data_IF_052129432411
#
_entry.id   IF_052129432411
#
_cell.length_a   1.000
_cell.length_b   1.000
_cell.length_c   1.000
_cell.angle_alpha   90.00
_cell.angle_beta   90.00
_cell.angle_gamma   90.00
#
_symmetry.space_group_name_H-M   'P 1'
#
loop_
_entity.id
_entity.type
_entity.pdbx_description
1 polymer ?
#
# COMPACT_ATOMS: atom_id res chain seq x y z
N UNK A 1 -7.29 9.15 27.73
CA UNK A 1 -7.52 8.46 26.47
C UNK A 1 -6.29 8.33 25.36
N UNK A 2 -6.52 7.99 24.33
CA UNK A 2 -4.63 7.51 23.70
C UNK A 2 -5.16 9.07 23.23
N UNK A 3 -5.74 9.58 22.16
CA UNK A 3 -6.18 10.71 21.60
C UNK A 3 -5.50 12.10 22.87
N UNK A 4 -5.79 12.02 24.03
CA UNK A 4 -5.53 12.78 25.26
C UNK A 4 -4.21 12.93 25.12
N UNK A 5 -3.31 11.42 25.33
CA UNK A 5 -1.76 11.36 25.20
C UNK A 5 -1.13 11.79 23.89
N UNK A 6 -1.43 11.67 22.76
CA UNK A 6 -0.99 12.21 21.64
C UNK A 6 -0.72 13.83 21.93
N UNK A 7 -2.10 14.32 22.35
CA UNK A 7 -1.87 15.92 22.34
C UNK A 7 -1.39 16.28 23.19
N UNK A 8 -1.12 15.90 24.20
CA UNK A 8 -0.33 16.35 25.54
C UNK A 8 1.57 16.08 24.71
N UNK A 9 1.84 14.66 24.21
CA UNK A 9 3.02 14.73 23.25
C UNK A 9 3.26 16.28 22.22
N UNK A 10 1.93 16.62 21.64
CA UNK A 10 1.92 17.66 20.86
C UNK A 10 2.09 16.93 19.38
N UNK A 11 1.58 15.42 19.22
CA UNK A 11 1.92 15.06 18.04
C UNK A 11 0.50 15.69 17.19
N UNK A 12 -0.92 15.58 17.65
CA UNK A 12 -2.14 16.15 17.30
C UNK A 12 -2.66 17.40 17.95
N UNK A 13 -3.00 18.15 17.23
CA UNK A 13 -3.71 18.97 17.48
C UNK A 13 -5.73 18.53 17.92
N UNK A 14 -6.10 18.54 18.99
CA UNK A 14 -7.63 17.94 19.74
C UNK A 14 -7.90 18.78 20.29
N UNK A 15 -9.37 18.85 19.75
CA UNK A 15 -10.36 19.90 20.27
C UNK A 15 -11.65 19.00 20.02
N UNK A 16 -12.41 19.42 21.47
CA UNK A 16 -13.48 18.45 21.43
C UNK A 16 -14.78 19.11 19.83
N UNK A 17 -14.82 17.77 19.76
CA UNK A 17 -15.86 17.88 18.14
C UNK A 17 -15.64 18.72 17.08
N UNK A 18 -13.91 18.64 16.81
CA UNK A 18 -13.37 19.25 15.84
C UNK A 18 -12.45 17.84 15.36
N UNK A 19 -12.38 18.16 13.85
CA UNK A 19 -11.63 16.79 13.55
C UNK A 19 -9.95 17.39 13.97
N UNK A 20 -9.61 15.45 14.16
CA UNK A 20 -7.67 15.46 14.45
C UNK A 20 -7.29 15.73 13.52
N UNK A 21 -6.03 16.86 13.89
CA UNK A 21 -5.14 17.54 13.11
C UNK A 21 -3.93 16.96 13.12
N UNK A 22 -2.72 16.34 12.48
CA UNK A 22 -1.33 16.01 12.78
C UNK A 22 -0.78 17.59 12.73
N UNK A 23 0.24 17.32 14.24
CA UNK A 23 1.09 18.51 13.73
C UNK A 23 2.35 18.31 12.99
N UNK A 24 3.09 19.46 13.02
CA UNK A 24 4.54 18.67 11.58
C UNK A 24 5.27 17.87 12.57
N UNK A 25 5.64 17.32 14.15
CA UNK A 25 6.14 16.61 14.82
C UNK A 25 4.80 14.98 14.55
N UNK A 26 4.07 15.47 14.51
CA UNK A 26 2.97 14.47 14.65
C UNK A 26 3.75 13.19 12.90
N UNK A 27 3.22 14.73 12.08
CA UNK A 27 3.17 13.29 10.46
C UNK A 27 4.88 13.10 10.80
N UNK A 28 6.18 13.93 10.92
CA UNK A 28 7.41 13.68 10.53
C UNK A 28 7.31 11.98 11.47
N UNK A 29 6.76 11.49 12.99
CA UNK A 29 6.76 10.43 13.45
C UNK A 29 5.90 9.59 13.13
N UNK A 30 4.66 10.09 11.97
CA UNK A 30 4.00 8.76 11.32
C UNK A 30 4.92 8.49 10.42
N UNK A 31 5.64 9.17 9.42
CA UNK A 31 6.23 8.78 8.14
C UNK A 31 7.32 7.96 8.97
N UNK A 32 8.22 8.19 10.16
CA UNK A 32 8.89 7.15 10.62
C UNK A 32 8.66 6.12 10.99
N UNK A 33 7.35 6.05 11.69
CA UNK A 33 6.69 4.33 11.71
C UNK A 33 6.97 3.82 10.50
N UNK A 34 5.62 4.49 9.33
CA UNK A 34 5.53 3.81 8.35
C UNK A 34 6.77 3.43 7.42
N UNK A 35 7.91 4.57 7.65
CA UNK A 35 8.79 3.73 6.80
C UNK A 35 9.20 2.76 7.22
N UNK A 36 9.29 2.50 8.67
CA UNK A 36 9.65 0.97 9.68
C UNK A 36 9.24 -0.23 9.33
N UNK A 37 7.57 0.43 9.00
CA UNK A 37 6.90 -1.05 8.69
C UNK A 37 7.03 -1.65 7.27
N UNK A 38 6.62 -0.59 6.37
CA UNK A 38 7.21 -0.65 4.71
C UNK A 38 8.73 -1.54 4.55
N UNK A 39 9.68 -0.90 4.97
CA UNK A 39 11.01 -1.49 4.64
C UNK A 39 10.73 -3.19 5.58
N UNK A 40 10.20 -3.39 6.79
CA UNK A 40 10.03 -4.48 7.23
C UNK A 40 9.28 -5.62 6.27
N UNK A 41 8.45 -4.94 5.58
CA UNK A 41 7.71 -6.26 4.72
C UNK A 41 7.95 -6.20 3.44
N UNK A 42 8.50 -5.50 2.84
CA UNK A 42 9.03 -5.51 1.57
C UNK A 42 10.79 -6.60 1.96
N UNK A 43 11.38 -6.45 3.44
CA UNK A 43 12.31 -7.02 3.72
C UNK A 43 12.09 -8.89 4.13
N UNK A 44 10.95 -8.79 4.99
CA UNK A 44 10.32 -10.17 5.17
C UNK A 44 9.68 -10.80 3.66
N UNK A 45 9.10 -10.32 2.69
CA UNK A 45 8.85 -10.55 1.41
C UNK A 45 10.02 -10.96 0.55
N UNK A 46 10.87 -9.89 0.49
CA UNK A 46 12.16 -10.21 -0.65
C UNK A 46 13.11 -10.95 0.36
N UNK A 47 13.26 -11.11 1.12
CA UNK A 47 14.90 -11.71 1.96
C UNK A 47 14.47 -12.23 2.31
N UNK A 48 13.14 -13.28 3.07
CA UNK A 48 12.86 -14.28 4.25
C UNK A 48 11.79 -15.12 2.84
N UNK A 49 11.51 -14.40 1.48
CA UNK A 49 10.35 -15.36 0.98
C UNK A 49 8.79 -15.48 1.13
N UNK A 50 8.79 -14.78 2.12
CA UNK A 50 7.26 -14.50 2.98
C UNK A 50 6.26 -14.16 2.26
N UNK A 51 4.81 -14.44 1.87
CA UNK A 51 3.77 -14.23 1.07
C UNK A 51 3.12 -12.78 1.71
N UNK A 52 2.87 -11.97 0.30
CA UNK A 52 2.72 -10.50 0.67
C UNK A 52 1.52 -10.69 1.82
N UNK A 53 1.19 -11.41 1.76
CA UNK A 53 -0.52 -11.83 2.62
C UNK A 53 -0.27 -11.86 4.22
N UNK A 54 1.32 -12.56 4.58
CA UNK A 54 1.56 -12.67 5.86
C UNK A 54 2.19 -11.48 6.62
N UNK A 55 3.04 -10.72 5.80
CA UNK A 55 4.06 -9.87 6.24
C UNK A 55 3.71 -8.72 7.32
N UNK A 56 2.36 -8.09 7.29
CA UNK A 56 1.51 -7.16 7.43
C UNK A 56 1.74 -7.16 9.06
N UNK A 57 0.98 -8.30 9.55
CA UNK A 57 0.79 -8.38 11.06
C UNK A 57 2.49 -8.55 11.73
N UNK A 58 3.53 -9.52 10.88
CA UNK A 58 4.35 -9.04 11.56
C UNK A 58 5.54 -8.18 11.59
N UNK A 59 5.06 -7.38 10.64
CA UNK A 59 6.12 -5.35 10.30
C UNK A 59 5.26 -4.97 11.61
N UNK A 60 3.73 -4.89 12.21
CA UNK A 60 3.29 -4.16 13.49
C UNK A 60 4.21 -4.52 14.47
N UNK A 61 4.95 -5.61 14.43
CA UNK A 61 5.55 -5.95 15.92
C UNK A 61 6.92 -5.37 15.62
N UNK A 62 7.44 -5.44 14.61
CA UNK A 62 8.98 -4.89 14.33
C UNK A 62 8.90 -3.46 14.54
N UNK A 63 8.35 -2.60 13.48
CA UNK A 63 8.05 -1.37 13.68
C UNK A 63 8.52 -0.59 15.02
N UNK A 64 7.91 -1.16 15.84
CA UNK A 64 8.30 -0.75 17.40
C UNK A 64 9.62 -0.93 18.13
N UNK A 65 10.64 -1.41 17.31
CA UNK A 65 11.58 -1.66 17.36
C UNK A 65 12.50 -0.12 18.07
N UNK A 66 13.28 0.21 18.92
CA UNK A 66 13.56 1.24 19.01
C UNK A 66 15.33 1.64 18.61
N UNK A 67 15.43 1.37 17.19
CA UNK A 67 16.86 1.03 16.88
C UNK A 67 16.86 1.24 15.59
N UNK A 68 17.03 2.67 14.80
CA UNK A 68 17.08 3.30 14.05
C UNK A 68 18.07 2.45 12.87
N UNK A 69 19.15 2.27 12.77
CA UNK A 69 20.58 1.67 12.71
C UNK A 69 19.94 -0.09 12.23
N UNK A 70 19.18 -0.61 12.68
CA UNK A 70 18.54 -1.92 12.29
C UNK A 70 17.25 -1.57 11.19
N UNK A 71 16.56 -0.43 10.77
CA UNK A 71 16.06 0.08 9.93
C UNK A 71 16.45 0.28 8.75
N UNK A 72 17.58 1.40 9.19
CA UNK A 72 19.02 1.64 7.93
C UNK A 72 19.42 0.49 7.49
N UNK A 73 19.87 -0.36 8.17
CA UNK A 73 21.38 -1.83 7.49
C UNK A 73 19.83 -2.49 6.30
N UNK A 74 18.18 -2.60 7.03
CA UNK A 74 17.12 -2.97 5.91
C UNK A 74 17.18 -2.30 4.69
N UNK A 75 17.14 -1.05 4.44
CA UNK A 75 17.32 -0.05 3.60
C UNK A 75 18.05 -0.46 2.87
N UNK A 76 19.45 -0.09 3.62
CA UNK A 76 20.68 -0.42 2.36
C UNK A 76 20.83 -1.93 1.83
N UNK A 77 20.32 -2.78 2.88
CA UNK A 77 20.31 -4.26 1.79
C UNK A 77 19.23 -4.76 1.14
N UNK A 78 18.07 -3.95 0.86
CA UNK A 78 17.24 -3.77 -0.13
C UNK A 78 17.53 -2.80 -1.32
N UNK A 79 18.73 -2.22 -1.18
CA UNK A 79 18.87 -1.12 -2.22
C UNK A 79 18.04 0.33 -2.16
N UNK A 80 17.58 0.31 -0.88
CA UNK A 80 16.92 1.91 -1.26
C UNK A 80 15.53 1.97 -2.17
N UNK A 81 14.67 1.18 -1.43
CA UNK A 81 14.02 1.13 -2.09
C UNK A 81 12.30 1.95 -1.97
N UNK A 82 11.98 2.08 -3.22
CA UNK A 82 10.69 3.15 -2.84
C UNK A 82 9.48 2.62 -2.80
N UNK A 83 9.16 1.43 -3.11
CA UNK A 83 7.84 1.46 -2.95
C UNK A 83 7.69 -0.48 -1.78
N UNK A 84 7.49 -0.86 -0.94
CA UNK A 84 6.60 -1.93 -0.47
C UNK A 84 6.04 -3.17 -1.34
N UNK A 85 6.31 -4.22 -0.51
CA UNK A 85 5.45 -5.41 -1.29
C UNK A 85 3.98 -5.02 -2.09
N UNK A 86 3.15 -3.85 -1.46
CA UNK A 86 1.82 -3.92 -2.12
C UNK A 86 1.66 -2.60 -2.71
N UNK A 87 3.04 -2.29 -3.09
CA UNK A 87 3.18 -0.96 -3.98
C UNK A 87 2.78 0.19 -3.71
N UNK A 88 3.22 0.06 -2.60
CA UNK A 88 2.88 1.42 -1.55
C UNK A 88 3.98 2.38 -1.17
N UNK A 89 4.44 3.71 -1.36
CA UNK A 89 5.54 4.40 -1.17
C UNK A 89 6.06 4.71 -0.13
N UNK A 90 7.52 3.87 0.20
CA UNK A 90 8.22 3.55 1.59
C UNK A 90 8.78 5.56 1.74
N UNK A 91 8.67 5.82 2.90
CA UNK A 91 9.31 7.53 3.24
C UNK A 91 10.46 6.85 2.98
N UNK A 92 11.87 7.84 2.85
CA UNK A 92 12.96 8.14 2.67
C UNK A 92 13.23 8.48 4.41
N UNK A 93 14.76 8.18 5.06
CA UNK A 93 15.37 8.58 6.07
C UNK A 93 14.96 9.77 6.56
N UNK A 94 14.85 10.86 5.25
CA UNK A 94 14.01 12.56 5.88
C UNK A 94 12.54 12.42 6.21
N UNK A 95 11.50 11.33 5.68
CA UNK A 95 10.39 11.24 6.18
C UNK A 95 9.83 12.15 4.35
N UNK A 96 10.26 11.97 3.37
CA UNK A 96 9.81 12.18 1.79
C UNK A 96 9.67 11.07 1.42
N UNK A 97 8.31 11.46 0.61
CA UNK A 97 7.46 9.95 0.01
C UNK A 97 8.08 10.07 -1.27
N UNK A 98 8.72 9.38 -2.47
CA UNK A 98 8.35 9.31 -3.59
C UNK A 98 7.40 9.79 -4.70
N UNK A 99 7.47 10.88 -5.64
CA UNK A 99 6.01 11.15 -6.35
C UNK A 99 5.86 9.88 -7.01
N UNK A 100 4.17 9.79 -6.40
CA UNK A 100 3.71 8.40 -7.40
C UNK A 100 2.56 9.19 -7.56
N UNK A 101 1.76 8.55 -8.99
CA UNK A 101 0.79 9.08 -9.36
C UNK A 101 0.04 7.67 -10.00
N UNK A 102 -0.87 6.73 -9.03
CA UNK A 102 -1.56 6.18 -9.62
C UNK A 102 -3.00 6.59 -8.91
N UNK A 103 -4.05 5.64 -9.66
CA UNK A 103 -5.61 6.01 -9.47
C UNK A 103 -6.34 4.43 -9.21
N UNK A 104 -7.45 4.15 -8.53
CA UNK A 104 -8.26 3.27 -8.69
C UNK A 104 -8.64 2.79 -9.89
N UNK A 105 -8.26 1.56 -10.49
CA UNK A 105 -8.67 0.72 -11.64
C UNK A 105 -10.16 1.11 -11.91
N UNK A 106 -11.23 1.07 -11.06
CA UNK A 106 -12.35 1.74 -11.15
C UNK A 106 -12.86 3.07 -11.54
N UNK A 107 -11.73 3.56 -11.74
CA UNK A 107 -11.97 5.27 -12.63
C UNK A 107 -11.23 5.14 -13.93
N UNK A 108 -10.76 3.85 -14.44
CA UNK A 108 -10.14 3.73 -15.61
C UNK A 108 -10.81 3.76 -16.45
N UNK A 109 -10.38 4.02 -18.00
CA UNK A 109 -11.39 4.21 -19.18
C UNK A 109 -11.45 2.84 -20.12
N UNK A 110 -12.72 2.59 -20.95
CA UNK A 110 -12.80 1.94 -21.66
C UNK A 110 -11.93 1.35 -22.86
N UNK A 111 -11.34 0.23 -23.00
CA UNK A 111 -10.44 -0.13 -24.55
C UNK A 111 -8.50 0.61 -24.29
N UNK A 112 -8.64 0.95 -22.58
CA UNK A 112 -7.20 1.52 -22.08
C UNK A 112 -6.25 0.15 -21.75
N UNK A 113 -5.22 0.13 -21.60
CA UNK A 113 -4.28 -0.74 -20.69
C UNK A 113 -3.35 -0.13 -20.09
N UNK A 114 -3.69 -0.56 -18.74
CA UNK A 114 -2.85 -0.04 -17.45
C UNK A 114 -2.00 -1.27 -17.13
N UNK A 115 -0.97 -0.87 -15.95
CA UNK A 115 0.03 -1.99 -15.10
C UNK A 115 -0.63 -1.53 -13.67
N UNK A 116 -0.71 -2.71 -13.20
CA UNK A 116 -1.27 -2.63 -11.41
C UNK A 116 0.29 -2.04 -10.88
N UNK A 117 0.09 -1.48 -10.15
CA UNK A 117 1.01 -0.35 -9.18
C UNK A 117 1.32 -0.61 -8.00
N UNK A 118 -0.19 -1.07 -7.01
CA UNK A 118 -0.13 -1.21 -6.39
C UNK A 118 -1.64 -1.61 -6.05
N UNK A 119 -2.06 -2.36 -4.56
CA UNK A 119 -3.22 -2.51 -4.09
C UNK A 119 -3.70 -1.68 -2.96
N UNK A 120 -4.82 -1.10 -2.70
CA UNK A 120 -5.17 -0.60 -1.42
C UNK A 120 -6.10 -1.28 -0.46
N UNK A 121 -5.92 -2.25 -0.58
CA UNK A 121 -7.05 -2.97 0.63
C UNK A 121 -5.95 -4.61 0.64
N UNK A 122 -5.23 -4.52 1.55
CA UNK A 122 -3.75 -5.69 2.78
C UNK A 122 -4.82 -6.76 3.27
N UNK A 123 -5.87 -7.03 3.45
CA UNK A 123 -6.53 -8.25 4.00
C UNK A 123 -6.03 -9.60 3.34
N UNK A 124 -5.65 -10.70 3.81
CA UNK A 124 -4.93 -11.65 3.81
C UNK A 124 -5.91 -12.75 2.50
N UNK A 125 -7.32 -12.46 2.79
CA UNK A 125 -8.26 -13.28 1.50
C UNK A 125 -7.90 -12.47 0.58
N UNK A 126 -8.04 -11.13 0.62
CA UNK A 126 -8.07 -10.26 -0.85
C UNK A 126 -6.37 -10.50 -1.90
N UNK A 127 -5.76 -10.43 -1.23
CA UNK A 127 -4.15 -10.92 -1.04
C UNK A 127 -4.03 -12.02 -1.87
N UNK A 128 -4.50 -13.07 -1.28
CA UNK A 128 -4.59 -14.48 -2.10
C UNK A 128 -5.52 -14.81 -3.04
N UNK A 129 -6.60 -13.75 -3.24
CA UNK A 129 -7.42 -13.96 -4.57
C UNK A 129 -6.87 -13.45 -5.42
N UNK A 130 -5.39 -12.06 -5.36
CA UNK A 130 -4.95 -11.79 -6.44
C UNK A 130 -4.25 -12.63 -6.88
N UNK A 131 -3.80 -13.46 -6.07
CA UNK A 131 -2.62 -14.61 -6.15
C UNK A 131 -3.54 -15.63 -7.36
N UNK A 132 -4.53 -15.89 -6.44
CA UNK A 132 -5.22 -17.16 -7.14
C UNK A 132 -5.36 -17.01 -9.23
N UNK A 133 -5.81 -15.78 -9.28
CA UNK A 133 -5.31 -15.42 -10.34
C UNK A 133 -4.65 -14.90 -11.27
N UNK A 134 -3.38 -15.16 -10.41
CA UNK A 134 -2.08 -14.46 -10.98
C UNK A 134 -1.87 -12.99 -11.46
N UNK A 135 -2.81 -12.47 -10.72
CA UNK A 135 -2.29 -10.72 -10.69
C UNK A 135 -1.64 -10.34 -9.70
N UNK A 136 -0.09 -10.47 -9.91
CA UNK A 136 0.93 -9.23 -9.51
C UNK A 136 1.31 -8.12 -9.86
N UNK A 137 1.96 -7.36 -9.28
CA UNK A 137 2.41 -5.53 -9.51
C UNK A 137 3.12 -6.00 -10.67
N UNK A 138 3.01 -4.97 -11.61
CA UNK A 138 3.04 -4.98 -13.03
C UNK A 138 2.50 -5.84 -13.72
N UNK A 139 1.76 -5.95 -13.54
CA UNK A 139 0.73 -6.79 -14.33
C UNK A 139 -0.30 -5.94 -15.12
N UNK A 140 -0.62 -6.58 -16.79
CA UNK A 140 -1.03 -5.36 -17.52
C UNK A 140 -2.76 -5.83 -17.49
N UNK A 141 -3.14 -4.26 -17.44
CA UNK A 141 -4.49 -4.91 -16.87
C UNK A 141 -5.00 -3.84 -18.26
N UNK A 142 -6.23 -4.83 -19.42
CA UNK A 142 -7.14 -4.15 -20.24
C UNK A 142 -8.04 -3.76 -20.19
N UNK A 143 -9.50 -3.07 -19.75
CA UNK A 143 -10.37 -2.89 -19.23
C UNK A 143 -11.05 -2.70 -20.98
N UNK A 144 -12.43 -4.25 -21.14
CA UNK A 144 -12.43 -4.10 -21.91
C UNK A 144 -14.39 -4.20 -22.20
N UNK A 145 -14.77 -4.39 -21.11
CA UNK A 145 -16.46 -3.90 -20.58
C UNK A 145 -16.31 -2.93 -19.30
N UNK A 146 -17.37 -1.82 -19.06
CA UNK A 146 -17.98 -1.85 -17.88
C UNK A 146 -18.67 -1.70 -18.16
N UNK A 147 -19.44 -2.48 -16.83
CA UNK A 147 -21.08 -2.56 -16.46
C UNK A 147 -21.74 -1.45 -15.45
N UNK A 148 -22.78 -0.49 -16.30
CA UNK A 148 -23.31 0.46 -15.87
C UNK A 148 -24.27 0.07 -14.46
N UNK A 149 -24.84 -1.36 -14.32
CA UNK A 149 -25.56 -0.86 -12.99
C UNK A 149 -24.71 -1.70 -12.20
N UNK A 150 -23.34 -2.54 -11.91
CA UNK A 150 -23.15 -2.76 -10.53
C UNK A 150 -21.83 -2.14 -10.90
N UNK A 151 -21.16 -1.28 -11.95
CA UNK A 151 -19.63 -1.16 -12.18
C UNK A 151 -18.71 -2.35 -11.99
N UNK A 152 -19.27 -3.53 -12.52
CA UNK A 152 -17.81 -4.42 -12.61
C UNK A 152 -17.53 -4.70 -14.11
N UNK A 153 -16.50 -4.65 -14.02
CA UNK A 153 -15.23 -4.57 -15.15
C UNK A 153 -15.04 -5.96 -16.00
N UNK A 154 -14.98 -6.26 -16.91
CA UNK A 154 -14.94 -7.28 -17.71
C UNK A 154 -13.03 -6.47 -18.47
N UNK A 155 -12.02 -7.39 -17.47
CA UNK A 155 -10.83 -7.10 -18.16
C UNK A 155 -10.04 -8.22 -18.52
N UNK A 156 -8.80 -7.69 -19.00
CA UNK A 156 -7.90 -9.06 -19.99
C UNK A 156 -6.48 -8.38 -19.54
N UNK A 157 -5.75 -9.49 -18.57
CA UNK A 157 -4.86 -9.76 -17.60
C UNK A 157 -3.82 -10.40 -18.62
N UNK A 158 -2.45 -9.27 -18.75
CA UNK A 158 -1.37 -9.96 -19.39
C UNK A 158 -1.80 -10.12 -20.69
N UNK A 159 -2.37 -9.95 -21.55
CA UNK A 159 -2.94 -10.43 -22.92
C UNK A 159 -3.83 -11.93 -22.76
N UNK A 160 -4.27 -11.90 -21.94
CA UNK A 160 -4.70 -13.87 -21.31
C UNK A 160 -6.45 -13.71 -21.78
N UNK A 161 -6.38 -14.15 -20.91
CA UNK A 161 -8.18 -14.64 -20.91
C UNK A 161 -8.84 -13.67 -20.76
N UNK A 162 -10.15 -12.99 -20.81
CA UNK A 162 -10.98 -11.84 -20.08
C UNK A 162 -11.40 -12.67 -18.92
N UNK A 163 -11.62 -12.02 -18.12
CA UNK A 163 -12.16 -12.18 -16.50
C UNK A 163 -12.85 -11.05 -16.11
N UNK A 164 -13.88 -11.42 -15.32
CA UNK A 164 -14.94 -10.30 -14.58
C UNK A 164 -14.44 -9.98 -13.04
N UNK A 165 -14.07 -8.49 -13.15
CA UNK A 165 -13.47 -7.73 -11.46
C UNK A 165 -14.98 -7.30 -11.20
N UNK A 166 -15.34 -7.28 -10.01
CA UNK A 166 -16.26 -6.87 -9.15
C UNK A 166 -15.98 -5.22 -9.15
N UNK A 167 -16.77 -4.39 -8.50
CA UNK A 167 -16.78 -2.83 -8.39
C UNK A 167 -15.57 -3.10 -7.10
N UNK A 168 -15.62 -3.83 -6.28
CA UNK A 168 -15.35 -3.86 -4.95
C UNK A 168 -13.83 -3.96 -5.35
N UNK A 169 -13.48 -5.09 -6.12
CA UNK A 169 -11.92 -5.00 -6.77
C UNK A 169 -11.14 -4.40 -7.33
N UNK A 170 -12.36 -3.83 -8.32
CA UNK A 170 -11.78 -2.51 -9.00
C UNK A 170 -11.04 -1.48 -8.13
N UNK A 171 -11.83 -1.15 -7.25
CA UNK A 171 -11.37 0.08 -6.58
C UNK A 171 -10.33 -0.50 -5.63
N UNK A 172 -9.85 -1.32 -5.09
CA UNK A 172 -9.02 -1.77 -4.56
C UNK A 172 -7.08 -2.10 -5.25
N UNK A 173 -7.61 -1.94 -6.70
CA UNK A 173 -6.46 -2.23 -7.45
C UNK A 173 -5.91 -0.59 -7.98
N UNK A 174 -4.68 -0.23 -7.43
CA UNK A 174 -4.29 0.95 -7.87
C UNK A 174 -3.06 0.85 -8.93
N UNK A 175 -3.98 1.72 -10.43
CA UNK A 175 -2.41 1.60 -11.68
C UNK A 175 -2.82 2.77 -11.59
N UNK A 176 -1.56 2.68 -12.86
CA UNK A 176 -1.07 3.77 -13.70
C UNK A 176 -0.79 3.74 -15.19
#
# INVERSE_FOLDING_TARGET
>A
SMVKKLAEKKFIKYEKYKAIELTEKGRKQALHILRKHRLTELFLSEVMNMGWEEVHDIAEQIEHIQSDRFFDRIDEMLGHPQFDPHGEPIPDANGKLPVYKSFPLSDGQLNKVYKLAGVANHDASFLQFLDSIGLTLGASIEIKEIQEFDKSMGVKLNNKNKTIFSFTVCRNLMVV
#
